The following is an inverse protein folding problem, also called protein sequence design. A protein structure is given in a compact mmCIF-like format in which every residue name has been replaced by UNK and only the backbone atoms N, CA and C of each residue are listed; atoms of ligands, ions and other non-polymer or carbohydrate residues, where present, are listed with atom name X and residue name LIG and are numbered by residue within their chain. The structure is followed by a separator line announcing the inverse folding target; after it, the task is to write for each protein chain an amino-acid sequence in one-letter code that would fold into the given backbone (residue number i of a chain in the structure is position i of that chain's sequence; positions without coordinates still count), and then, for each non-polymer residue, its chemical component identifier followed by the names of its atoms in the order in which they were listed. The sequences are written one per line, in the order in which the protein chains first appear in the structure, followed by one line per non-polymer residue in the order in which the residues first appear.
data_IF_961489208014
#
_entry.id   IF_961489208014
#
_cell.length_a   1.000
_cell.length_b   1.000
_cell.length_c   1.000
_cell.angle_alpha   90.00
_cell.angle_beta   90.00
_cell.angle_gamma   90.00
#
_symmetry.space_group_name_H-M   'P 1'
#
loop_
_entity.id
_entity.type
_entity.pdbx_description
1 polymer ?
#
# COMPACT_ATOMS: atom_id res chain seq x y z
N UNK A 1 -61.32 -12.57 -41.44
CA UNK A 1 -60.14 -11.42 -40.40
C UNK A 1 -59.50 -12.68 -39.08
N UNK A 2 -59.74 -14.10 -39.13
CA UNK A 2 -59.23 -14.13 -37.63
C UNK A 2 -58.34 -14.66 -37.47
N UNK A 3 -57.63 -15.29 -38.88
CA UNK A 3 -56.01 -15.86 -39.30
C UNK A 3 -54.90 -14.94 -38.73
N UNK A 4 -55.04 -13.38 -38.74
CA UNK A 4 -53.94 -12.32 -38.31
C UNK A 4 -53.86 -12.36 -36.96
N UNK A 5 -54.52 -12.71 -36.21
CA UNK A 5 -54.83 -12.63 -34.40
C UNK A 5 -53.82 -13.70 -33.98
N UNK A 6 -53.50 -14.94 -34.77
CA UNK A 6 -52.47 -15.75 -33.86
C UNK A 6 -51.61 -16.20 -34.07
N UNK A 7 -50.83 -15.28 -35.56
CA UNK A 7 -49.42 -15.20 -35.57
C UNK A 7 -48.71 -14.23 -35.10
N UNK A 8 -49.65 -13.26 -34.33
CA UNK A 8 -48.63 -12.06 -33.14
C UNK A 8 -48.58 -12.50 -31.94
N UNK A 9 -49.33 -14.02 -31.52
CA UNK A 9 -49.36 -14.34 -30.17
C UNK A 9 -48.04 -14.66 -29.68
N UNK A 10 -47.52 -15.69 -31.11
CA UNK A 10 -46.47 -16.67 -30.97
C UNK A 10 -45.34 -15.95 -31.21
N UNK A 11 -45.24 -15.37 -32.18
CA UNK A 11 -44.10 -14.06 -32.57
C UNK A 11 -43.27 -13.33 -31.28
N UNK A 12 -44.16 -12.48 -30.30
CA UNK A 12 -44.02 -12.14 -28.72
C UNK A 12 -43.55 -12.86 -27.98
N UNK A 13 -44.48 -14.43 -27.78
CA UNK A 13 -43.85 -15.16 -26.89
C UNK A 13 -42.19 -15.61 -27.02
N UNK A 14 -42.12 -16.13 -28.45
CA UNK A 14 -40.40 -16.32 -28.63
C UNK A 14 -39.81 -15.29 -28.58
N UNK A 15 -40.06 -14.14 -28.75
CA UNK A 15 -39.02 -12.27 -28.42
C UNK A 15 -38.59 -12.42 -26.60
N UNK A 16 -39.78 -13.23 -26.16
CA UNK A 16 -39.64 -12.95 -24.62
C UNK A 16 -38.89 -14.08 -23.74
N UNK A 17 -39.07 -14.79 -24.81
CA UNK A 17 -38.03 -15.91 -24.43
C UNK A 17 -36.66 -15.69 -24.48
N UNK A 18 -36.10 -15.26 -26.06
CA UNK A 18 -34.98 -14.99 -26.36
C UNK A 18 -34.10 -13.88 -25.01
N UNK A 19 -35.15 -13.22 -25.04
CA UNK A 19 -35.02 -12.06 -24.28
C UNK A 19 -34.13 -12.50 -22.38
N UNK A 20 -35.18 -13.09 -22.11
CA UNK A 20 -35.24 -13.77 -20.90
C UNK A 20 -33.76 -14.81 -20.48
N UNK A 21 -33.67 -15.60 -21.87
CA UNK A 21 -32.81 -16.33 -22.32
C UNK A 21 -31.39 -15.51 -22.06
N UNK A 22 -31.26 -14.54 -23.10
CA UNK A 22 -30.17 -13.41 -22.75
C UNK A 22 -29.53 -12.54 -21.71
N UNK A 23 -30.73 -12.34 -20.68
CA UNK A 23 -30.52 -11.77 -19.61
C UNK A 23 -30.34 -13.01 -18.44
N UNK A 24 -30.77 -14.07 -18.34
CA UNK A 24 -30.16 -15.30 -17.30
C UNK A 24 -28.69 -15.81 -17.82
N UNK A 25 -28.16 -15.29 -19.63
CA UNK A 25 -27.08 -15.64 -20.07
C UNK A 25 -25.49 -14.54 -19.42
N UNK A 26 -26.48 -13.40 -19.28
CA UNK A 26 -25.66 -12.45 -19.16
C UNK A 26 -25.54 -12.13 -17.59
N UNK A 27 -26.72 -12.70 -16.62
CA UNK A 27 -26.62 -12.74 -15.20
C UNK A 27 -25.40 -13.93 -14.57
N UNK A 28 -25.58 -15.06 -15.04
CA UNK A 28 -24.53 -16.07 -15.27
C UNK A 28 -23.10 -15.69 -15.98
N UNK A 29 -22.82 -14.69 -16.57
CA UNK A 29 -21.68 -14.21 -16.83
C UNK A 29 -21.10 -13.29 -15.77
N UNK A 30 -22.39 -13.07 -15.17
CA UNK A 30 -21.94 -11.88 -13.96
C UNK A 30 -21.26 -12.66 -12.70
N UNK A 31 -21.92 -13.68 -12.54
CA UNK A 31 -21.49 -14.87 -11.21
C UNK A 31 -20.02 -15.57 -11.79
N UNK A 32 -19.61 -15.41 -13.01
CA UNK A 32 -18.35 -15.91 -13.02
C UNK A 32 -17.52 -15.52 -12.53
N UNK A 33 -17.28 -14.07 -11.99
CA UNK A 33 -16.21 -12.98 -11.50
C UNK A 33 -15.71 -13.12 -10.61
N UNK A 34 -16.23 -14.27 -9.76
CA UNK A 34 -15.05 -14.18 -8.46
C UNK A 34 -14.11 -15.57 -8.55
N UNK A 35 -13.37 -15.89 -9.58
CA UNK A 35 -11.84 -16.62 -9.93
C UNK A 35 -11.29 -16.48 -8.64
N UNK A 36 -11.01 -17.49 -8.41
CA UNK A 36 -9.95 -17.75 -7.06
C UNK A 36 -8.40 -17.10 -8.33
N UNK A 37 -7.56 -16.11 -7.40
CA UNK A 37 -6.58 -15.38 -7.88
C UNK A 37 -5.58 -16.46 -7.86
N UNK A 38 -4.78 -15.84 -9.31
CA UNK A 38 -3.79 -16.82 -9.47
C UNK A 38 -3.01 -17.60 -8.44
N UNK A 39 -2.18 -16.86 -7.61
CA UNK A 39 -1.52 -17.00 -6.03
C UNK A 39 -2.26 -17.90 -5.38
N UNK A 40 -3.50 -18.07 -4.61
CA UNK A 40 -4.85 -18.80 -4.38
C UNK A 40 -4.65 -20.07 -5.16
N UNK A 41 -4.62 -20.25 -6.32
CA UNK A 41 -4.66 -21.56 -7.14
C UNK A 41 -3.02 -21.82 -7.51
N UNK A 42 -2.01 -21.28 -7.19
CA UNK A 42 -0.88 -21.76 -7.18
C UNK A 42 -0.46 -22.16 -5.82
N UNK A 43 -0.50 -21.24 -4.30
CA UNK A 43 -0.99 -22.33 -3.55
C UNK A 43 -1.90 -23.60 -3.06
N UNK A 44 -3.06 -23.48 -3.52
CA UNK A 44 -3.83 -24.44 -3.01
C UNK A 44 -3.76 -25.64 -3.97
N UNK A 45 -3.01 -25.44 -5.27
CA UNK A 45 -2.52 -26.81 -6.25
C UNK A 45 -1.76 -27.24 -5.41
N UNK A 46 -0.36 -26.32 -4.94
CA UNK A 46 0.26 -27.25 -4.19
C UNK A 46 0.08 -27.84 -3.12
N UNK A 47 -0.77 -27.62 -2.12
CA UNK A 47 -1.53 -27.90 -0.85
C UNK A 47 -2.20 -29.08 -1.41
N UNK A 48 -2.97 -29.95 -2.46
CA UNK A 48 -3.64 -30.37 -3.00
C UNK A 48 -2.63 -31.95 -3.35
N UNK A 49 -1.53 -31.40 -3.79
CA UNK A 49 -0.73 -32.61 -4.38
C UNK A 49 0.08 -32.78 -3.34
N UNK A 50 0.17 -32.26 -2.03
CA UNK A 50 0.89 -32.34 -0.67
C UNK A 50 0.20 -33.56 -0.35
N UNK A 51 -1.12 -33.45 -0.38
CA UNK A 51 -2.16 -34.04 0.63
C UNK A 51 -2.42 -35.04 -0.19
N UNK A 52 -2.27 -35.54 -1.48
CA UNK A 52 -2.44 -36.42 -2.39
C UNK A 52 -1.23 -37.40 -2.26
N UNK A 53 0.01 -37.05 -2.26
CA UNK A 53 1.31 -37.98 -1.77
C UNK A 53 1.23 -37.84 -0.84
N UNK A 54 1.07 -37.48 0.52
CA UNK A 54 0.78 -38.10 2.04
C UNK A 54 -0.40 -38.60 2.35
N UNK A 55 -1.73 -38.69 1.11
CA UNK A 55 -2.36 -40.00 1.44
C UNK A 55 -3.59 -39.41 2.12
N UNK A 56 -3.46 -37.92 2.69
CA UNK A 56 -4.83 -36.82 3.23
C UNK A 56 -5.28 -36.79 2.75
N UNK A 57 -6.44 -35.80 3.37
CA UNK A 57 -7.40 -35.08 2.74
C UNK A 57 -6.52 -33.51 2.54
N UNK A 58 -7.35 -32.65 1.34
CA UNK A 58 -6.69 -31.21 1.63
C UNK A 58 -7.15 -30.10 2.72
N UNK A 59 -6.61 -29.19 3.26
CA UNK A 59 -7.42 -28.30 3.70
C UNK A 59 -8.57 -28.01 3.55
N UNK A 60 -9.26 -27.90 3.93
CA UNK A 60 -10.67 -27.17 3.40
C UNK A 60 -10.44 -25.55 3.04
N UNK A 61 -11.43 -25.06 2.50
CA UNK A 61 -11.51 -23.45 1.90
C UNK A 61 -11.47 -22.57 3.17
N UNK A 62 -10.29 -21.55 3.31
CA UNK A 62 -10.34 -20.55 4.08
C UNK A 62 -10.34 -19.72 3.65
N UNK A 63 -10.76 -18.49 4.19
CA UNK A 63 -10.45 -17.05 3.57
C UNK A 63 -9.53 -16.27 4.52
N UNK A 64 -8.16 -15.97 4.23
CA UNK A 64 -7.17 -15.18 5.31
C UNK A 64 -8.32 -13.96 5.96
N UNK A 65 -7.83 -13.99 7.03
CA UNK A 65 -8.11 -12.31 7.38
C UNK A 65 -7.60 -10.83 6.59
N UNK A 66 -8.24 -10.04 6.44
CA UNK A 66 -8.01 -8.87 5.99
C UNK A 66 -7.39 -8.05 6.81
N UNK A 67 -6.36 -7.29 5.96
CA UNK A 67 -5.34 -6.33 6.49
C UNK A 67 -6.61 -5.57 6.96
N UNK A 68 -5.92 -4.65 8.45
CA UNK A 68 -6.34 -3.52 9.15
C UNK A 68 -7.33 -1.95 7.87
N UNK A 69 -7.95 -1.55 8.20
CA UNK A 69 -8.27 -0.09 7.87
C UNK A 69 -6.85 0.71 7.52
N UNK A 70 -6.42 1.55 7.23
CA UNK A 70 -5.10 2.61 7.76
C UNK A 70 -5.94 3.81 8.65
N UNK A 71 -4.96 4.26 9.12
CA UNK A 71 -6.46 5.05 10.80
C UNK A 71 -6.49 6.09 10.13
N UNK A 72 -8.29 6.57 10.58
CA UNK A 72 -8.84 7.56 10.38
C UNK A 72 -8.00 8.88 10.13
N UNK A 73 -8.71 9.65 9.53
CA UNK A 73 -7.73 11.69 9.55
C UNK A 73 -7.49 11.89 10.66
N UNK A 74 -8.18 11.96 11.47
CA UNK A 74 -8.07 12.87 12.57
C UNK A 74 -7.26 11.58 14.02
N UNK A 75 -7.07 10.51 13.22
CA UNK A 75 -5.45 9.97 14.46
C UNK A 75 -4.50 9.89 13.33
N UNK A 76 -4.38 10.48 12.23
CA UNK A 76 -3.25 10.53 11.14
C UNK A 76 -2.12 11.51 10.80
N UNK A 77 -2.96 12.93 11.35
CA UNK A 77 -2.51 13.86 11.07
C UNK A 77 -2.43 14.65 12.42
N UNK A 78 -1.25 16.11 11.97
CA UNK A 78 -0.71 16.92 13.03
C UNK A 78 -1.58 18.20 12.92
N UNK A 79 -2.55 18.74 14.04
CA UNK A 79 -2.86 20.15 13.58
C UNK A 79 -1.92 20.85 13.66
N UNK A 80 -2.19 22.00 12.94
CA UNK A 80 -1.18 22.82 12.52
C UNK A 80 -1.68 24.28 12.35
N UNK A 81 -1.33 25.02 13.90
CA UNK A 81 -1.38 26.31 13.84
C UNK A 81 -1.45 27.24 12.62
N UNK A 82 -2.79 27.90 12.64
CA UNK A 82 -2.51 28.85 11.70
C UNK A 82 -1.63 29.69 11.47
N UNK A 83 -1.00 30.92 11.00
CA UNK A 83 -0.09 31.60 11.01
C UNK A 83 -1.15 32.71 10.20
N UNK A 84 -1.57 33.67 11.47
CA UNK A 84 -2.35 35.04 10.35
C UNK A 84 -1.79 36.43 10.48
N UNK A 85 -1.15 36.77 9.48
CA UNK A 85 -0.69 38.55 9.70
C UNK A 85 -1.14 39.33 9.08
N UNK A 86 -1.59 40.57 9.41
CA UNK A 86 -2.15 41.71 8.52
C UNK A 86 -1.78 42.28 7.37
N UNK A 87 -2.50 42.77 6.48
CA UNK A 87 -1.21 43.00 5.38
C UNK A 87 -0.84 44.11 5.27
N UNK A 88 -0.65 44.74 5.63
CA UNK A 88 0.35 45.89 6.50
C UNK A 88 1.34 45.31 6.69
N UNK A 89 1.55 44.23 7.96
CA UNK A 89 2.41 43.73 8.49
C UNK A 89 3.12 42.69 7.82
N UNK A 90 2.61 41.62 6.29
CA UNK A 90 3.06 41.26 4.99
C UNK A 90 3.76 42.42 3.72
N UNK A 91 2.99 43.47 3.96
CA UNK A 91 3.77 44.36 3.04
C UNK A 91 4.97 45.03 3.68
N UNK A 92 5.15 45.35 5.22
CA UNK A 92 6.36 45.69 5.51
C UNK A 92 7.18 44.60 5.70
N UNK A 93 6.88 43.05 5.45
CA UNK A 93 8.27 42.39 4.88
C UNK A 93 7.91 42.35 3.11
N UNK A 94 7.79 43.01 2.59
CA UNK A 94 7.98 43.04 1.26
C UNK A 94 9.45 42.70 0.10
N UNK A 95 10.26 43.04 1.18
CA UNK A 95 11.97 42.62 0.26
C UNK A 95 12.07 40.89 0.52
N UNK A 96 11.12 40.59 1.68
CA UNK A 96 11.61 39.03 1.51
C UNK A 96 10.73 38.24 0.75
N UNK A 97 9.83 39.23 -0.54
CA UNK A 97 8.72 38.92 -1.34
C UNK A 97 8.03 37.55 -1.27
N UNK A 98 7.32 37.85 0.04
CA UNK A 98 6.23 37.01 0.25
C UNK A 98 4.94 37.43 0.46
N UNK A 99 4.58 38.61 -0.50
CA UNK A 99 3.00 39.00 -0.25
C UNK A 99 2.38 38.43 -1.60
N UNK A 100 2.67 37.65 -2.50
CA UNK A 100 2.48 37.84 -3.76
C UNK A 100 2.23 35.93 -3.41
N UNK A 101 2.26 35.18 -2.70
CA UNK A 101 3.06 34.23 -2.18
C UNK A 101 1.70 33.81 -1.08
N UNK A 102 1.17 34.92 -0.64
CA UNK A 102 0.56 34.62 0.78
C UNK A 102 -1.14 34.73 0.10
N UNK A 103 -0.95 36.06 -1.10
CA UNK A 103 -1.93 36.32 -1.76
C UNK A 103 -2.84 34.97 -2.16
N UNK A 104 -1.55 34.48 -2.62
CA UNK A 104 -2.17 33.13 -3.71
C UNK A 104 -2.95 32.03 -2.57
N UNK A 105 -2.13 32.12 -1.67
CA UNK A 105 -3.20 30.87 -0.42
C UNK A 105 -4.50 31.36 -0.28
N UNK A 106 -4.20 33.05 -0.02
CA UNK A 106 -5.86 33.22 1.25
C UNK A 106 -6.72 33.27 -0.10
N UNK A 107 -6.68 33.13 -1.54
CA UNK A 107 -7.52 32.80 -2.39
C UNK A 107 -8.23 31.86 -2.37
N UNK A 108 -9.47 31.83 -3.58
CA UNK A 108 -10.85 30.81 -3.38
C UNK A 108 -10.03 29.24 -3.86
N UNK A 109 -8.98 29.39 -4.59
CA UNK A 109 -7.86 28.32 -4.95
C UNK A 109 -6.90 27.68 -3.95
N UNK A 110 -5.95 28.36 -3.31
CA UNK A 110 -5.35 28.47 -2.46
C UNK A 110 -5.83 27.53 -1.32
N UNK A 111 -7.40 28.24 -1.32
CA UNK A 111 -7.96 27.61 0.49
C UNK A 111 -8.48 26.19 0.24
N UNK A 112 -8.80 25.54 -1.12
CA UNK A 112 -9.42 24.44 -1.29
C UNK A 112 -7.72 23.60 -2.09
N UNK A 113 -6.91 23.93 -2.21
CA UNK A 113 -5.47 23.24 -2.41
C UNK A 113 -5.54 21.92 -2.04
N UNK A 114 -5.10 20.62 -2.64
CA UNK A 114 -4.84 19.27 -1.94
C UNK A 114 -3.74 19.54 -0.66
N UNK A 115 -3.16 18.30 -0.01
CA UNK A 115 -2.39 18.65 0.82
C UNK A 115 -0.83 18.43 0.09
N UNK A 116 -0.73 18.42 -1.15
CA UNK A 116 0.57 17.82 -1.48
C UNK A 116 0.66 19.87 -2.23
N UNK A 117 0.30 20.83 -2.92
CA UNK A 117 0.00 21.85 -3.20
C UNK A 117 0.28 22.87 -1.92
N UNK A 118 -0.38 22.22 -0.72
CA UNK A 118 0.23 23.67 0.20
C UNK A 118 1.48 23.09 0.73
N UNK A 119 2.09 21.64 0.98
CA UNK A 119 3.10 21.47 1.39
C UNK A 119 4.48 22.12 0.13
N UNK A 120 4.09 22.20 -1.02
CA UNK A 120 4.52 23.15 -1.76
C UNK A 120 5.04 24.91 -1.48
N UNK A 121 3.99 25.27 -1.02
CA UNK A 121 3.41 26.56 -1.09
C UNK A 121 4.27 26.67 0.56
N UNK A 122 3.99 26.17 1.38
CA UNK A 122 4.98 26.05 2.71
C UNK A 122 6.68 25.92 2.78
N UNK A 123 6.95 24.85 2.13
CA UNK A 123 8.22 25.03 1.57
C UNK A 123 8.76 26.38 0.90
N UNK A 124 8.13 26.65 -0.31
CA UNK A 124 8.64 28.47 -0.81
C UNK A 124 8.52 29.11 -0.08
N UNK A 125 7.32 29.17 1.44
CA UNK A 125 6.93 30.34 1.71
C UNK A 125 8.16 30.39 3.00
N UNK A 126 8.98 29.30 3.38
CA UNK A 126 9.60 29.11 4.28
C UNK A 126 11.09 29.06 3.76
N UNK A 127 11.15 28.90 2.45
CA UNK A 127 12.56 29.23 1.81
C UNK A 127 12.53 30.54 1.84
N UNK A 128 11.51 31.84 1.87
CA UNK A 128 11.24 32.99 1.14
C UNK A 128 11.90 33.58 2.62
N UNK A 129 11.16 33.15 3.55
CA UNK A 129 11.42 33.81 5.03
C UNK A 129 12.84 33.44 5.43
N UNK A 130 12.99 32.45 5.36
CA UNK A 130 14.81 31.91 5.93
C UNK A 130 15.68 32.66 4.81
N UNK A 131 15.36 32.70 3.87
CA UNK A 131 16.19 32.98 2.58
C UNK A 131 16.77 34.90 3.53
N UNK A 132 15.22 35.83 3.43
CA UNK A 132 15.02 36.82 4.02
C UNK A 132 15.98 37.26 5.22
N UNK A 133 15.45 36.05 6.08
CA UNK A 133 16.44 35.83 7.36
C UNK A 133 17.91 36.69 7.95
N UNK A 134 18.33 35.79 6.84
CA UNK A 134 19.92 35.15 6.41
C UNK A 134 20.19 36.14 5.45
N UNK A 135 19.93 36.64 5.08
CA UNK A 135 20.43 38.55 3.95
C UNK A 135 21.00 39.29 4.92
N UNK A 136 21.49 40.97 4.44
CA UNK A 136 20.76 41.91 4.75
C UNK A 136 19.57 42.76 5.18
N UNK A 137 18.71 41.86 4.61
CA UNK A 137 17.32 42.64 4.61
C UNK A 137 16.75 43.01 6.22
N UNK A 138 17.19 42.17 7.15
CA UNK A 138 17.00 42.30 8.40
C UNK A 138 17.26 43.35 8.99
N UNK A 139 18.47 44.44 8.98
CA UNK A 139 18.90 45.40 9.22
C UNK A 139 18.10 46.25 8.72
N UNK A 140 17.47 46.57 7.87
CA UNK A 140 16.63 47.49 7.00
C UNK A 140 15.58 47.79 7.47
N UNK A 141 15.23 46.79 8.16
CA UNK A 141 13.56 46.62 9.13
C UNK A 141 13.40 47.80 10.21
N UNK A 142 11.97 47.63 10.61
CA UNK A 142 12.15 48.14 12.08
C UNK A 142 12.28 47.02 12.84
N UNK A 143 11.94 47.34 14.14
CA UNK A 143 12.70 46.16 15.04
C UNK A 143 10.83 45.19 15.29
N UNK A 144 10.33 45.83 15.01
CA UNK A 144 8.42 45.20 15.41
C UNK A 144 8.56 44.19 14.02
N UNK A 145 8.74 44.91 12.75
CA UNK A 145 8.84 44.08 11.15
C UNK A 145 10.36 42.43 11.49
N UNK A 146 11.30 43.23 12.33
CA UNK A 146 12.11 42.20 12.29
C UNK A 146 12.04 41.30 13.17
N UNK A 147 11.41 41.24 14.45
CA UNK A 147 11.06 40.25 15.57
C UNK A 147 9.55 39.58 15.16
N UNK A 148 9.34 40.19 13.70
CA UNK A 148 7.60 39.49 13.00
C UNK A 148 8.46 38.35 12.30
N UNK A 149 9.67 38.92 11.60
CA UNK A 149 10.28 38.01 10.36
C UNK A 149 10.78 36.79 10.97
N UNK A 150 11.52 37.10 12.47
CA UNK A 150 12.30 35.99 13.19
C UNK A 150 11.20 35.34 13.82
N UNK A 151 10.06 35.42 14.43
CA UNK A 151 9.19 34.57 14.71
C UNK A 151 8.43 33.85 13.57
N UNK A 152 8.27 34.24 12.64
CA UNK A 152 7.55 33.79 11.57
C UNK A 152 8.61 32.71 11.13
N UNK A 153 10.03 32.95 10.47
CA UNK A 153 10.78 32.02 10.07
C UNK A 153 10.77 30.60 11.21
N UNK A 154 11.00 31.13 12.21
CA UNK A 154 11.08 29.89 13.66
C UNK A 154 9.78 29.43 13.72
N UNK A 155 8.49 29.82 13.18
CA UNK A 155 6.98 29.00 13.55
C UNK A 155 7.06 28.10 12.00
N UNK A 156 7.36 28.82 10.87
CA UNK A 156 7.43 27.98 9.47
C UNK A 156 8.64 26.75 9.89
N UNK A 157 9.69 27.50 10.42
CA UNK A 157 10.35 25.65 10.40
C UNK A 157 10.31 24.57 11.08
N UNK A 158 9.52 25.31 12.61
CA UNK A 158 9.02 24.16 13.38
C UNK A 158 7.95 23.47 13.11
N UNK A 159 6.84 24.06 12.21
CA UNK A 159 6.02 23.58 11.37
C UNK A 159 5.95 22.67 9.94
N UNK A 160 7.15 22.74 9.46
CA UNK A 160 7.38 22.45 8.22
C UNK A 160 7.66 20.71 7.91
N UNK A 161 7.94 20.47 8.87
CA UNK A 161 8.02 18.82 9.29
C UNK A 161 6.90 17.88 9.51
N UNK A 162 5.99 18.84 10.06
CA UNK A 162 4.35 18.40 10.42
C UNK A 162 3.22 18.43 9.39
N UNK A 163 3.84 19.70 8.40
CA UNK A 163 3.27 19.51 6.99
C UNK A 163 3.53 18.57 5.75
N UNK A 164 4.89 18.51 5.74
CA UNK A 164 5.40 17.76 5.01
C UNK A 164 4.67 15.91 5.68
N UNK A 165 4.63 15.41 6.91
CA UNK A 165 3.64 14.57 6.82
C UNK A 165 2.52 14.37 6.57
N UNK A 166 1.95 15.61 6.81
CA UNK A 166 0.35 15.90 6.49
C UNK A 166 0.37 15.97 4.92
N UNK A 167 0.60 16.58 4.17
CA UNK A 167 1.09 16.43 3.16
C UNK A 167 0.83 14.99 1.93
N UNK A 168 1.34 13.91 2.53
CA UNK A 168 1.42 12.80 2.46
C UNK A 168 0.99 11.73 3.02
N UNK A 169 0.58 11.96 4.06
CA UNK A 169 -0.18 10.73 4.65
C UNK A 169 -2.04 11.21 4.94
N UNK A 170 -2.20 12.63 4.52
CA UNK A 170 -3.71 13.07 4.35
C UNK A 170 -4.07 12.27 3.14
N UNK A 171 -3.07 12.56 2.34
CA UNK A 171 -3.95 12.36 0.85
C UNK A 171 -4.69 10.97 0.58
N UNK A 172 -5.22 11.13 -0.48
CA UNK A 172 -6.16 9.91 -1.23
C UNK A 172 -5.09 8.92 -1.65
N UNK A 173 -4.28 9.34 -2.22
CA UNK A 173 -3.78 8.53 -2.69
C UNK A 173 -2.71 7.40 -2.13
N UNK A 174 -1.74 8.01 -1.06
CA UNK A 174 -1.48 7.57 0.31
C UNK A 174 -2.44 6.15 0.57
N UNK A 175 -3.49 6.41 1.16
CA UNK A 175 -4.91 6.04 1.95
C UNK A 175 -5.15 5.21 1.01
N UNK A 176 -5.36 5.26 -0.56
CA UNK A 176 -6.14 4.57 -1.55
C UNK A 176 -4.58 3.10 -1.58
N UNK A 177 -3.86 3.13 -1.41
CA UNK A 177 -2.75 2.22 -1.35
C UNK A 177 -3.01 1.30 -0.48
N UNK A 178 -3.86 1.55 1.02
CA UNK A 178 -3.78 0.55 1.78
C UNK A 178 -5.36 0.24 1.51
N UNK A 179 -6.18 0.10 0.06
CA UNK A 179 -7.72 -0.34 0.07
C UNK A 179 -7.66 -1.11 0.37
N UNK A 180 -8.79 -1.52 1.39
CA UNK A 180 -9.12 -3.17 2.11
C UNK A 180 -9.89 -3.93 0.93
N UNK A 181 -10.42 -2.99 -0.05
CA UNK A 181 -11.20 -4.07 -1.26
C UNK A 181 -10.07 -4.19 -2.54
N UNK A 182 -8.51 -4.63 -2.33
CA UNK A 182 -7.99 -5.21 -3.25
C UNK A 182 -8.06 -6.88 -2.56
N UNK A 183 -7.22 -7.80 -3.87
CA UNK A 183 -6.92 -8.73 -4.13
C UNK A 183 -5.44 -9.31 -3.29
N UNK A 184 -5.30 -10.49 -3.13
CA UNK A 184 -3.64 -10.99 -3.51
C UNK A 184 -3.31 -10.28 -4.80
N UNK A 185 -1.80 -10.06 -4.85
CA UNK A 185 -1.27 -10.07 -5.87
C UNK A 185 -1.09 -11.34 -6.66
N UNK A 186 -1.42 -11.17 -8.20
CA UNK A 186 -0.70 -12.51 -9.16
C UNK A 186 0.45 -12.46 -9.26
N UNK A 187 1.11 -13.91 -9.45
CA UNK A 187 2.85 -13.95 -9.23
C UNK A 187 3.57 -13.06 -10.22
N UNK A 188 2.87 -12.86 -11.73
CA UNK A 188 3.19 -12.07 -12.20
C UNK A 188 3.79 -10.07 -12.20
N UNK A 189 2.50 -9.79 -11.36
CA UNK A 189 2.75 -8.43 -10.83
C UNK A 189 3.52 -8.42 -9.72
N UNK A 190 4.24 -9.07 -9.15
CA UNK A 190 5.72 -9.39 -8.55
C UNK A 190 6.95 -8.38 -8.94
N UNK A 191 6.77 -8.46 -10.52
CA UNK A 191 8.20 -7.81 -11.06
C UNK A 191 7.33 -6.28 -11.26
N UNK A 192 6.15 -5.35 -10.91
CA UNK A 192 5.84 -4.34 -11.06
C UNK A 192 6.26 -3.41 -9.45
N UNK A 193 6.95 -4.25 -8.35
CA UNK A 193 7.18 -3.95 -6.77
C UNK A 193 8.27 -2.61 -6.97
N UNK A 194 8.82 -3.28 -8.09
CA UNK A 194 10.40 -2.40 -7.89
C UNK A 194 10.27 -1.19 -8.65
N UNK A 195 10.18 -1.43 -9.95
CA UNK A 195 9.71 0.06 -10.32
C UNK A 195 9.03 1.10 -9.81
N UNK A 196 7.35 0.79 -9.22
CA UNK A 196 6.21 1.55 -8.65
C UNK A 196 7.66 2.32 -6.49
N UNK A 197 8.21 1.19 -6.36
CA UNK A 197 8.94 2.23 -5.45
C UNK A 197 9.81 3.26 -5.80
N UNK A 198 9.89 3.88 -6.74
CA UNK A 198 10.77 5.02 -7.20
C UNK A 198 9.98 5.80 -6.30
N UNK A 199 8.22 5.95 -6.60
CA UNK A 199 7.57 7.05 -6.17
C UNK A 199 7.66 7.28 -4.52
N UNK A 200 8.21 6.19 -3.60
CA UNK A 200 8.51 6.11 -2.17
C UNK A 200 9.62 6.85 -1.74
N UNK A 201 10.75 6.03 -2.68
CA UNK A 201 11.95 6.45 -2.83
C UNK A 201 12.14 8.61 -3.29
N UNK A 202 11.27 9.00 -4.00
CA UNK A 202 11.50 9.87 -4.64
C UNK A 202 10.59 11.12 -3.07
N UNK A 203 9.42 10.79 -2.48
CA UNK A 203 9.03 11.57 -1.48
C UNK A 203 9.87 11.32 -0.23
N UNK A 204 10.93 10.13 -0.12
CA UNK A 204 11.82 10.32 0.74
C UNK A 204 12.87 11.39 0.69
N UNK A 205 13.02 11.52 -1.08
CA UNK A 205 14.20 12.72 -0.63
C UNK A 205 13.89 13.67 -0.99
N UNK A 206 12.45 13.69 -1.14
CA UNK A 206 11.77 15.33 -1.44
C UNK A 206 11.70 15.95 0.10
N UNK A 207 11.52 14.87 1.47
CA UNK A 207 11.31 15.25 2.71
C UNK A 207 12.31 15.53 3.39
N UNK A 208 13.34 14.43 2.80
CA UNK A 208 15.37 15.25 3.30
C UNK A 208 15.67 16.38 2.84
N UNK A 209 15.26 16.90 1.24
CA UNK A 209 15.37 18.27 1.33
C UNK A 209 14.35 19.10 1.94
N UNK A 210 13.54 19.22 2.63
CA UNK A 210 12.36 20.31 2.44
C UNK A 210 13.16 21.36 2.81
N UNK A 211 14.58 21.45 4.12
CA UNK A 211 15.41 22.76 4.74
C UNK A 211 16.25 23.04 3.48
N UNK A 212 16.58 22.35 2.31
CA UNK A 212 17.31 22.79 1.31
C UNK A 212 16.99 24.06 1.00
N UNK A 213 17.55 25.25 1.43
CA UNK A 213 17.02 26.98 0.37
C UNK A 213 17.35 26.22 -0.95
N UNK A 214 17.72 25.72 -1.83
CA UNK A 214 18.25 25.37 -3.36
C UNK A 214 17.70 24.27 -3.80
N UNK A 215 16.99 23.85 -3.34
CA UNK A 215 15.66 22.43 -3.71
C UNK A 215 14.59 22.74 -3.87
N UNK A 216 13.86 22.68 -5.00
CA UNK A 216 12.81 23.87 -5.51
C UNK A 216 12.27 22.60 -6.19
N UNK A 217 11.23 21.92 -5.11
CA UNK A 217 10.12 20.73 -5.92
C UNK A 217 9.42 20.88 -7.28
N UNK A 218 9.59 20.40 -8.47
CA UNK A 218 8.02 20.30 -9.68
C UNK A 218 7.06 19.57 -9.03
N UNK A 219 5.96 20.65 -8.89
CA UNK A 219 4.73 20.09 -8.71
C UNK A 219 4.26 18.96 -9.86
N UNK A 220 4.68 19.01 -10.64
CA UNK A 220 4.16 17.73 -11.85
C UNK A 220 4.89 16.60 -11.87
N UNK A 221 6.15 16.80 -10.64
CA UNK A 221 6.91 15.32 -10.40
C UNK A 221 6.60 15.03 -9.15
N UNK A 222 5.94 15.74 -8.57
CA UNK A 222 5.66 15.04 -6.80
C UNK A 222 3.98 14.69 -7.06
N UNK A 223 3.35 15.18 -7.96
CA UNK A 223 1.53 14.63 -8.19
C UNK A 223 1.57 13.19 -9.23
N UNK A 224 2.67 13.61 -9.54
CA UNK A 224 3.42 12.18 -10.77
C UNK A 224 3.67 10.76 -9.63
N UNK A 225 4.46 10.88 -8.70
CA UNK A 225 4.50 9.93 -7.89
C UNK A 225 3.76 9.60 -6.74
N UNK A 226 2.71 10.85 -6.59
CA UNK A 226 1.95 10.33 -5.74
C UNK A 226 0.42 9.62 -6.59
N UNK A 227 0.22 10.08 -7.53
CA UNK A 227 -0.68 9.02 -8.57
C UNK A 227 0.00 8.15 -8.66
N UNK A 228 0.97 7.79 -8.96
CA UNK A 228 1.86 6.15 -8.88
C UNK A 228 1.37 5.17 -7.80
N UNK A 229 0.94 5.69 -6.80
CA UNK A 229 0.51 5.33 -5.47
C UNK A 229 -0.96 5.07 -5.18
N UNK A 230 -1.50 5.85 -6.41
CA UNK A 230 -3.05 5.67 -6.07
C UNK A 230 -3.61 4.73 -7.22
N UNK A 231 -2.50 4.68 -8.70
CA UNK A 231 -3.11 3.82 -9.32
C UNK A 231 -3.17 2.03 -9.31
N UNK A 232 -2.20 1.88 -7.94
CA UNK A 232 -2.82 0.39 -8.03
C UNK A 232 -2.58 -0.06 -6.41
N UNK A 233 -3.43 -0.08 -5.59
CA UNK A 233 -2.97 -0.42 -4.06
C UNK A 233 -2.29 -1.06 -3.77
N UNK A 234 -0.74 -0.86 -4.00
CA UNK A 234 -0.02 -1.64 -4.13
C UNK A 234 0.69 -2.80 -2.44
N UNK A 235 0.43 -1.57 -1.87
CA UNK A 235 0.55 -1.85 -0.26
C UNK A 235 -0.61 -3.05 0.45
N UNK A 236 -1.31 -2.67 -0.20
CA UNK A 236 -2.65 -3.75 0.52
C UNK A 236 -2.77 -5.04 -0.33
N UNK A 237 -2.55 -5.03 -1.59
CA UNK A 237 -2.17 -6.16 -2.32
C UNK A 237 -1.13 -6.88 -1.83
N UNK A 238 0.09 -6.64 -1.71
CA UNK A 238 1.23 -7.42 -1.49
C UNK A 238 1.05 -7.87 0.58
N UNK A 239 0.33 -7.13 1.19
CA UNK A 239 0.44 -7.66 2.71
C UNK A 239 -0.86 -8.69 2.15
N UNK A 240 -1.60 -8.70 1.68
CA UNK A 240 -3.04 -9.86 1.50
C UNK A 240 -2.34 -10.77 1.12
N UNK A 241 -1.16 -10.85 0.05
CA UNK A 241 -0.28 -11.96 -0.44
C UNK A 241 0.48 -12.66 0.07
N UNK A 242 1.13 -11.78 1.29
CA UNK A 242 1.55 -12.58 2.62
C UNK A 242 0.89 -13.34 3.63
N UNK A 243 -0.22 -12.73 3.96
CA UNK A 243 -1.54 -13.52 4.90
C UNK A 243 -1.58 -15.03 3.76
N UNK A 244 -2.10 -14.65 3.18
CA UNK A 244 -2.53 -15.49 2.20
C UNK A 244 -1.32 -17.04 2.23
N UNK A 245 -0.22 -16.43 2.01
CA UNK A 245 0.36 -17.15 1.67
C UNK A 245 1.47 -17.93 3.06
N UNK A 246 1.43 -16.86 4.42
CA UNK A 246 1.60 -17.58 5.68
C UNK A 246 0.47 -18.59 5.64
N UNK A 247 -0.83 -18.42 5.85
CA UNK A 247 -2.01 -18.89 6.24
C UNK A 247 -2.22 -20.38 5.20
N UNK A 248 -1.91 -20.19 3.73
CA UNK A 248 -1.49 -21.54 3.46
C UNK A 248 -0.40 -22.48 3.40
N UNK A 249 0.69 -22.07 3.37
CA UNK A 249 2.01 -22.44 4.24
C UNK A 249 1.35 -23.21 5.81
N UNK A 250 1.30 -22.52 6.73
CA UNK A 250 0.68 -23.41 7.44
C UNK A 250 -0.13 -24.28 7.64
N UNK A 251 -1.34 -24.54 6.94
CA UNK A 251 -1.98 -25.28 6.45
C UNK A 251 -1.25 -26.46 5.73
N UNK A 252 -0.44 -26.22 5.09
CA UNK A 252 0.21 -27.31 4.64
C UNK A 252 1.29 -27.86 5.75
N UNK A 253 2.21 -27.35 6.21
CA UNK A 253 2.66 -27.52 7.57
C UNK A 253 2.36 -28.38 8.31
N UNK A 254 0.80 -28.51 8.92
CA UNK A 254 -0.10 -29.11 9.37
C UNK A 254 -0.32 -30.76 8.89
N UNK A 255 -0.33 -30.67 7.58
CA UNK A 255 -0.47 -31.87 6.70
C UNK A 255 0.86 -32.62 6.81
N UNK A 256 2.44 -32.01 7.09
CA UNK A 256 3.22 -32.83 6.77
C UNK A 256 3.04 -33.51 8.68
N UNK A 257 3.12 -32.80 9.49
CA UNK A 257 2.55 -33.08 11.16
C UNK A 257 1.96 -34.07 10.96
N UNK A 258 0.87 -33.93 10.46
CA UNK A 258 -0.20 -34.83 10.87
C UNK A 258 -0.02 -36.39 9.89
N UNK A 259 1.06 -36.44 8.71
CA UNK A 259 1.80 -37.61 8.46
C UNK A 259 2.96 -38.36 9.26
N UNK A 260 3.55 -37.40 10.05
CA UNK A 260 4.54 -38.03 10.88
C UNK A 260 4.58 -38.43 11.70
N UNK A 261 3.26 -37.71 12.60
CA UNK A 261 2.40 -38.07 13.86
C UNK A 261 1.71 -39.46 13.47
N UNK A 262 1.27 -39.94 12.72
CA UNK A 262 0.40 -41.44 11.94
C UNK A 262 1.34 -42.43 11.73
N UNK A 263 0.48 -43.59 11.34
CA UNK A 263 1.66 -44.84 10.97
C UNK A 263 2.29 -44.59 9.54
N UNK A 264 3.75 -44.36 10.16
CA UNK A 264 4.36 -43.86 9.30
C UNK A 264 5.18 -44.68 8.30
N UNK A 265 4.13 -45.76 8.12
CA UNK A 265 4.28 -46.13 6.69
C UNK A 265 3.59 -46.17 5.74
N UNK A 266 2.48 -44.97 5.39
CA UNK A 266 1.76 -44.91 4.32
C UNK A 266 2.40 -43.35 4.03
N UNK A 267 2.73 -42.56 5.18
CA UNK A 267 3.20 -41.18 4.32
C UNK A 267 4.73 -41.60 3.65
N UNK A 268 5.05 -42.99 3.64
CA UNK A 268 6.41 -42.96 3.06
C UNK A 268 7.27 -43.63 1.51
N UNK A 269 5.34 -43.65 1.34
CA UNK A 269 5.57 -44.15 -0.10
C UNK A 269 5.95 -43.54 -1.32
N UNK A 270 5.34 -43.06 -2.19
CA UNK A 270 6.74 -42.31 -3.18
C UNK A 270 6.87 -40.68 -2.95
N UNK A 271 6.00 -40.27 -1.88
CA UNK A 271 6.08 -38.88 -0.94
C UNK A 271 6.71 -38.12 -1.01
N UNK A 272 7.64 -38.89 -0.64
CA UNK A 272 9.21 -37.47 -0.56
C UNK A 272 9.73 -37.14 -1.83
N UNK A 273 9.66 -38.43 -3.16
CA UNK A 273 10.35 -38.40 -4.27
C UNK A 273 9.26 -37.68 -5.66
N UNK A 274 8.16 -37.93 -5.20
CA UNK A 274 7.23 -36.93 -6.23
C UNK A 274 6.96 -35.92 -5.24
N UNK A 275 7.30 -35.23 -4.47
CA UNK A 275 7.51 -33.93 -3.96
C UNK A 275 8.73 -33.05 -4.08
N UNK A 276 9.55 -33.72 -3.97
CA UNK A 276 11.05 -33.28 -3.93
C UNK A 276 11.39 -32.40 -5.09
N UNK A 277 11.10 -32.89 -5.97
CA UNK A 277 11.19 -32.68 -8.01
C UNK A 277 10.45 -32.21 -8.88
N UNK A 278 8.95 -32.13 -8.41
CA UNK A 278 8.37 -31.51 -8.49
C UNK A 278 7.92 -29.99 -9.46
N UNK A 279 7.75 -30.11 -10.67
CA UNK A 279 7.84 -28.58 -10.88
C UNK A 279 6.94 -27.39 -10.29
N UNK A 280 5.64 -27.77 -10.00
CA UNK A 280 5.10 -26.97 -9.08
C UNK A 280 5.56 -26.59 -8.06
N UNK A 281 6.42 -27.42 -7.20
CA UNK A 281 7.33 -27.15 -5.86
C UNK A 281 8.30 -26.08 -6.11
N UNK A 282 8.71 -26.62 -7.26
CA UNK A 282 9.95 -25.56 -7.61
C UNK A 282 9.10 -24.36 -8.36
N UNK A 283 7.69 -24.06 -9.01
CA UNK A 283 7.49 -22.93 -8.86
C UNK A 283 7.35 -21.96 -8.06
N UNK A 284 6.42 -22.74 -6.92
CA UNK A 284 5.87 -22.21 -5.70
C UNK A 284 7.41 -21.45 -4.54
N UNK A 285 8.07 -22.54 -4.69
CA UNK A 285 9.62 -22.17 -3.78
C UNK A 285 10.40 -20.69 -4.66
N UNK A 286 10.34 -20.94 -5.79
CA UNK A 286 10.73 -19.48 -6.74
C UNK A 286 9.91 -17.98 -6.31
N UNK A 287 8.69 -18.39 -6.65
CA UNK A 287 7.43 -17.32 -6.61
C UNK A 287 7.55 -17.03 -5.12
N UNK A 288 7.73 -17.89 -4.05
CA UNK A 288 8.19 -17.28 -2.54
C UNK A 288 9.24 -16.45 -2.48
N UNK A 289 10.11 -17.05 -3.01
CA UNK A 289 11.18 -16.49 -2.95
C UNK A 289 11.12 -14.73 -3.87
N UNK A 290 10.62 -15.20 -4.51
CA UNK A 290 10.61 -13.15 -5.30
C UNK A 290 9.49 -12.56 -4.54
N UNK A 291 8.75 -13.23 -3.65
CA UNK A 291 7.03 -12.54 -2.95
C UNK A 291 8.26 -11.97 -1.55
N UNK A 292 9.23 -12.66 -1.06
CA UNK A 292 9.70 -12.60 -0.12
C UNK A 292 10.81 -10.71 -0.07
N UNK A 293 11.71 -11.08 -1.50
CA UNK A 293 12.21 -9.86 -2.14
C UNK A 293 11.54 -8.83 -2.26
N UNK A 294 10.02 -8.76 -3.31
CA UNK A 294 9.17 -7.37 -3.28
C UNK A 294 8.78 -7.28 -2.20
N UNK A 295 8.60 -7.85 -0.88
CA UNK A 295 7.86 -7.75 0.34
C UNK A 295 8.96 -6.53 0.70
N UNK A 296 10.15 -7.61 0.91
CA UNK A 296 11.43 -6.50 1.99
C UNK A 296 11.54 -5.19 1.08
N UNK A 297 11.44 -5.01 -0.47
CA UNK A 297 11.84 -3.82 -0.51
C UNK A 297 11.06 -3.01 -0.58
N UNK A 298 9.70 -3.44 -1.26
CA UNK A 298 8.75 -2.17 -0.99
C UNK A 298 8.06 -1.73 0.67
N UNK A 299 8.50 -2.75 1.45
CA UNK A 299 8.06 -1.92 2.92
C UNK A 299 9.04 -1.83 3.35
N UNK A 300 10.58 -2.00 3.24
CA UNK A 300 11.53 -1.24 3.67
C UNK A 300 11.49 0.43 3.50
N UNK A 301 11.12 0.28 1.81
CA UNK A 301 10.93 2.02 1.14
C UNK A 301 10.11 3.03 1.93
N UNK A 302 8.84 1.87 2.07
CA UNK A 302 8.18 2.60 3.42
C UNK A 302 8.34 3.14 4.79
N UNK A 303 9.25 2.08 5.16
CA UNK A 303 10.02 2.32 6.47
C UNK A 303 11.00 3.58 6.69
N UNK A 304 11.75 3.41 5.64
CA UNK A 304 12.72 4.48 5.21
C UNK A 304 12.12 5.88 5.06
N UNK A 305 10.60 5.73 4.11
CA UNK A 305 10.20 6.82 4.07
C UNK A 305 9.63 7.63 5.69
N UNK A 306 9.22 6.63 6.21
CA UNK A 306 8.68 6.66 7.77
C UNK A 306 9.40 7.80 8.16
N UNK A 307 10.90 6.97 8.35
CA UNK A 307 12.13 7.25 9.32
C UNK A 307 12.60 8.41 9.23
N UNK A 308 12.42 9.52 7.87
CA UNK A 308 12.69 10.67 7.77
C UNK A 308 11.77 11.58 7.99
N UNK A 309 10.57 11.48 8.44
CA UNK A 309 9.09 11.97 8.97
C UNK A 309 9.54 12.46 10.40
N UNK A 310 8.68 13.06 10.98
CA UNK A 310 8.77 13.70 12.18
C UNK A 310 8.07 12.11 13.05
N UNK A 311 8.09 12.33 14.05
CA UNK A 311 7.64 10.67 15.18
C UNK A 311 5.96 10.34 14.55
N UNK A 312 5.61 9.52 14.38
CA UNK A 312 4.28 9.50 13.82
C UNK A 312 3.18 9.44 14.89
N UNK A 313 2.11 10.11 14.37
CA UNK A 313 0.75 9.68 15.34
C UNK A 313 0.48 8.63 15.98
N UNK A 314 -0.02 8.05 17.58
CA UNK A 314 0.28 6.77 17.99
C UNK A 314 -0.68 5.56 17.09
N UNK A 315 -1.78 5.97 16.50
CA UNK A 315 -2.60 4.95 15.87
C UNK A 315 -1.70 4.72 14.19
N UNK A 316 -0.97 5.47 13.85
CA UNK A 316 -0.19 5.04 12.51
C UNK A 316 1.38 4.56 13.07
N UNK A 317 1.93 4.73 14.37
CA UNK A 317 2.98 3.81 14.96
C UNK A 317 2.56 2.54 15.52
N UNK A 318 1.62 2.30 15.89
CA UNK A 318 0.40 1.00 15.97
C UNK A 318 0.32 0.31 14.78
N UNK A 319 0.02 0.83 13.70
CA UNK A 319 -0.72 0.61 12.11
C UNK A 319 1.00 0.07 11.75
N UNK A 320 2.13 0.93 12.03
CA UNK A 320 3.22 0.69 11.14
C UNK A 320 4.00 -0.56 11.91
N UNK A 321 3.83 -1.12 13.50
CA UNK A 321 4.24 -1.83 13.77
C UNK A 321 3.60 -3.10 13.54
N UNK A 322 2.25 -3.16 13.75
CA UNK A 322 1.62 -4.73 13.11
C UNK A 322 1.68 -5.10 11.64
N UNK A 323 1.70 -3.94 11.04
CA UNK A 323 1.25 -4.20 9.28
C UNK A 323 2.68 -4.21 8.50
N UNK A 324 3.54 -3.42 8.99
CA UNK A 324 4.39 -2.43 7.95
C UNK A 324 5.50 -2.88 8.48
N UNK A 325 5.72 -3.73 10.26
CA UNK A 325 7.27 -3.75 10.66
C UNK A 325 7.94 -5.00 9.32
N UNK A 326 9.26 -4.37 9.53
CA UNK A 326 9.96 -5.98 8.80
C UNK A 326 10.95 -6.90 9.76
N UNK A 327 10.52 -6.54 11.33
CA UNK A 327 11.21 -7.57 12.87
C UNK A 327 9.95 -7.78 13.73
N UNK A 328 8.76 -6.66 13.70
CA UNK A 328 7.68 -8.04 14.42
C UNK A 328 7.28 -9.04 14.04
N UNK A 329 7.29 -10.12 15.30
CA UNK A 329 6.78 -11.58 14.45
C UNK A 329 5.63 -11.59 13.67
N UNK A 330 4.63 -10.27 14.89
CA UNK A 330 3.23 -10.65 14.74
C UNK A 330 2.75 -10.11 13.05
N UNK A 331 3.72 -9.24 12.69
CA UNK A 331 3.43 -8.36 11.31
C UNK A 331 3.71 -9.01 9.94
N UNK A 332 2.66 -9.08 8.76
CA UNK A 332 2.99 -10.17 7.79
C UNK A 332 4.05 -10.70 7.53
N UNK A 333 4.83 -9.82 7.32
CA UNK A 333 5.98 -10.14 6.17
C UNK A 333 7.16 -11.08 7.32
N UNK A 334 7.30 -10.55 8.70
CA UNK A 334 8.17 -12.02 9.57
C UNK A 334 7.38 -13.63 9.71
N UNK A 335 5.72 -12.85 9.77
CA UNK A 335 5.08 -14.12 9.97
C UNK A 335 5.11 -14.99 8.86
N UNK A 336 5.00 -14.42 7.56
CA UNK A 336 5.14 -15.23 6.20
C UNK A 336 6.41 -16.06 6.28
N UNK A 337 7.39 -15.18 6.57
CA UNK A 337 9.04 -15.87 6.64
C UNK A 337 9.10 -16.97 7.77
N UNK A 338 8.40 -17.04 8.60
CA UNK A 338 8.38 -18.00 9.40
C UNK A 338 7.78 -19.23 9.10
N UNK A 339 6.66 -19.20 8.70
CA UNK A 339 5.51 -19.96 8.20
C UNK A 339 6.50 -21.16 6.72
N UNK A 340 7.22 -20.18 6.28
CA UNK A 340 7.98 -20.16 5.19
C UNK A 340 9.03 -21.04 5.79
N UNK A 341 9.65 -21.08 6.86
CA UNK A 341 10.81 -21.74 7.29
C UNK A 341 10.26 -22.95 8.16
N UNK A 342 9.41 -22.77 8.81
CA UNK A 342 8.83 -23.78 9.47
C UNK A 342 8.50 -25.11 8.46
N UNK A 343 7.54 -24.49 7.32
CA UNK A 343 6.94 -25.71 6.31
C UNK A 343 8.78 -26.21 5.83
N UNK A 344 9.45 -25.46 5.26
CA UNK A 344 11.13 -26.25 4.99
C UNK A 344 11.24 -26.80 5.81
N UNK A 345 11.23 -26.69 7.10
CA UNK A 345 11.87 -27.18 7.74
C UNK A 345 11.06 -28.78 8.38
N UNK A 346 9.83 -28.89 7.80
CA UNK A 346 8.77 -30.43 8.21
C UNK A 346 9.13 -31.17 6.80
N UNK A 347 9.04 -30.43 5.73
CA UNK A 347 9.41 -31.20 4.26
C UNK A 347 10.94 -31.80 5.15
N UNK A 348 11.88 -31.12 4.59
CA UNK A 348 13.39 -31.70 5.48
C UNK A 348 13.22 -32.94 6.55
N UNK A 349 12.02 -32.99 7.26
CA UNK A 349 12.25 -34.16 8.07
C UNK A 349 11.23 -35.30 7.52
N UNK A 350 10.38 -34.86 6.36
CA UNK A 350 9.64 -35.70 6.08
C UNK A 350 10.35 -36.51 5.48
N UNK A 351 11.51 -35.99 4.30
CA UNK A 351 12.61 -36.72 3.74
C UNK A 351 13.44 -37.51 4.26
N UNK A 352 13.86 -36.85 5.72
CA UNK A 352 14.00 -38.03 6.01
C UNK A 352 14.16 -39.27 7.13
N UNK A 353 12.73 -39.11 7.64
CA UNK A 353 11.98 -40.37 8.08
C UNK A 353 11.53 -40.89 7.10
N UNK A 354 11.71 -41.34 5.59
CA UNK A 354 11.31 -41.75 4.57
C UNK A 354 12.48 -42.35 3.81
N UNK A 355 13.64 -41.76 4.44
CA UNK A 355 14.84 -42.54 3.53
C UNK A 355 15.17 -43.98 4.42
#
# INVERSE_FOLDING_TARGET
MERSRFLRSDADRASRHRGIQGLVAMLLLLLAGCGEGDSEVLLRDYQQRLAEALSLEAPPRSVPDNIAAFPAQDQRLFEIVETREGMLDIYALRECHIANLVAGRNNQLGKVAPPSQRWLYELELWRRLSGCWNSDAPDALSDDSRERLARLTATKTDQLPQVSWNALFASEEWVKNFSRASSPLSPEALDEVEPRSAALSYLREATLHQFDRTWVPESATLEGHLKTLQERPLSAELLRTLLLAEQRLNEASTLIEDALEGDGGAACGEAPDRLAGSPEATRLATWLDELDRAARHWLGAIDALLEVHVAPPPAVADYRRRWLSLIDPEAPLPAFTAARERHAALRNRLAHHCR
#
